data_IF_020800606128
#
_entry.id   IF_020800606128
#
_cell.length_a   1.000
_cell.length_b   1.000
_cell.length_c   1.000
_cell.angle_alpha   90.00
_cell.angle_beta   90.00
_cell.angle_gamma   90.00
#
_symmetry.space_group_name_H-M   'P 1'
#
loop_
_entity.id
_entity.type
_entity.pdbx_description
1 polymer ?
#
# COMPACT_ATOMS: atom_id res chain seq x y z
N UNK A 1 -20.00 -2.62 5.54
CA UNK A 1 -19.30 -1.87 4.62
C UNK A 1 -18.17 -3.18 3.90
N UNK A 2 -17.86 -3.39 3.17
CA UNK A 2 -16.71 -4.69 2.86
C UNK A 2 -15.53 -3.90 2.89
N UNK A 3 -15.39 -3.58 4.18
CA UNK A 3 -13.16 -3.27 4.54
C UNK A 3 -12.77 -3.84 3.37
N UNK A 4 -12.28 -3.03 1.94
CA UNK A 4 -11.72 -3.45 1.14
C UNK A 4 -9.85 -4.20 1.97
N UNK A 5 -9.83 -5.62 2.02
CA UNK A 5 -8.87 -6.66 3.05
C UNK A 5 -7.10 -5.93 1.78
N UNK A 6 -7.21 -4.71 2.84
CA UNK A 6 -5.51 -4.58 2.91
C UNK A 6 -5.41 -5.37 3.19
N UNK A 7 -4.10 -6.06 2.47
CA UNK A 7 -2.65 -6.80 2.60
C UNK A 7 -2.25 -6.68 3.95
N UNK A 8 -2.24 -7.35 4.85
CA UNK A 8 -1.50 -7.18 6.14
C UNK A 8 0.21 -6.96 6.04
N UNK A 9 0.62 -7.61 4.89
CA UNK A 9 2.39 -7.26 4.31
C UNK A 9 2.16 -5.41 4.23
N UNK A 10 1.35 -4.96 3.47
CA UNK A 10 1.26 -3.65 3.18
C UNK A 10 1.40 -2.88 4.29
N UNK A 11 0.31 -3.15 5.59
CA UNK A 11 0.05 -2.28 6.54
C UNK A 11 1.22 -2.45 7.08
N UNK A 12 1.94 -2.95 7.34
CA UNK A 12 3.33 -3.57 7.85
C UNK A 12 4.32 -2.97 7.62
N UNK A 13 4.48 -2.67 6.15
CA UNK A 13 5.76 -2.13 5.30
C UNK A 13 5.17 -0.55 5.66
N UNK A 14 3.61 -0.23 5.50
CA UNK A 14 3.41 1.33 5.28
C UNK A 14 4.01 1.71 6.92
N UNK A 15 3.22 0.99 8.19
CA UNK A 15 3.83 1.28 9.31
C UNK A 15 5.32 1.39 9.86
N UNK A 16 6.14 0.53 9.41
CA UNK A 16 7.40 0.37 9.59
C UNK A 16 8.28 1.04 8.90
N UNK A 17 7.47 2.16 7.47
CA UNK A 17 8.74 2.72 7.00
C UNK A 17 8.33 3.98 7.27
N UNK A 18 6.98 4.41 7.21
CA UNK A 18 6.23 5.74 7.65
C UNK A 18 5.63 5.99 8.66
N UNK A 19 6.10 6.25 9.59
CA UNK A 19 5.98 5.98 10.82
C UNK A 19 5.03 7.63 10.54
N UNK A 20 3.44 7.37 11.20
CA UNK A 20 2.22 8.31 11.37
C UNK A 20 1.74 8.72 9.84
N UNK A 21 1.96 8.19 8.75
CA UNK A 21 1.07 8.04 7.89
C UNK A 21 -0.28 6.82 8.03
N UNK A 22 -1.27 6.90 7.15
CA UNK A 22 -1.91 5.76 6.82
C UNK A 22 -2.52 5.64 5.35
N UNK A 23 -2.88 4.39 4.88
CA UNK A 23 -3.22 3.85 3.81
C UNK A 23 -4.20 4.74 3.49
N UNK A 24 -4.52 5.86 2.70
CA UNK A 24 -5.68 6.58 2.23
C UNK A 24 -6.58 5.50 1.00
N UNK A 25 -6.04 4.94 -0.01
CA UNK A 25 -6.30 4.13 -0.84
C UNK A 25 -5.38 2.89 -1.21
N UNK A 26 -6.29 2.20 -1.51
CA UNK A 26 -5.58 0.61 -1.85
C UNK A 26 -6.15 -0.10 -3.42
N UNK A 27 -5.45 -0.46 -4.66
CA UNK A 27 -5.93 -0.43 -5.64
C UNK A 27 -5.28 -1.83 -6.33
N UNK A 28 -6.56 -2.97 -6.47
CA UNK A 28 -5.36 -4.21 -6.23
C UNK A 28 -5.62 -4.19 -8.11
N UNK A 29 -4.10 -4.81 -8.68
CA UNK A 29 -4.24 -4.55 -10.09
C UNK A 29 -3.80 -6.10 -10.58
N UNK A 30 -3.96 -6.22 -11.59
CA UNK A 30 -3.81 -7.69 -11.90
C UNK A 30 -2.12 -7.88 -11.97
N UNK A 31 -0.98 -6.92 -12.12
CA UNK A 31 0.13 -7.03 -11.51
C UNK A 31 0.60 -7.03 -10.04
N UNK A 32 -0.18 -6.62 -9.26
CA UNK A 32 -0.06 -5.96 -7.67
C UNK A 32 -0.68 -5.61 -6.83
N UNK A 33 -0.77 -4.49 -6.08
CA UNK A 33 -1.19 -3.70 -5.59
C UNK A 33 -0.29 -2.11 -6.17
N UNK A 34 -1.30 -0.85 -6.04
CA UNK A 34 -0.97 -0.04 -6.02
C UNK A 34 -1.40 0.62 -4.33
N UNK A 35 -0.67 1.46 -3.73
CA UNK A 35 -1.23 2.09 -2.22
C UNK A 35 -0.96 3.86 -1.97
N UNK A 36 -2.02 4.76 -2.13
CA UNK A 36 -1.88 5.57 -1.68
C UNK A 36 -1.63 5.56 -0.33
N UNK A 37 -0.93 6.19 0.34
CA UNK A 37 -0.71 7.03 1.90
C UNK A 37 -0.83 8.35 1.78
N UNK A 38 -1.10 8.29 3.33
CA UNK A 38 -1.85 10.13 3.69
C UNK A 38 -0.78 10.96 3.46
N UNK A 39 0.25 11.00 3.02
CA UNK A 39 1.41 11.63 2.68
C UNK A 39 1.64 12.16 1.33
N UNK A 40 0.83 11.59 0.73
CA UNK A 40 0.81 11.50 -1.04
C UNK A 40 1.75 10.81 -1.83
N UNK A 41 2.26 9.92 -0.97
CA UNK A 41 3.18 9.06 -1.48
C UNK A 41 2.15 7.81 -2.17
N UNK A 42 2.62 7.33 -3.23
CA UNK A 42 1.80 6.19 -4.21
C UNK A 42 3.33 4.86 -4.04
N UNK A 43 2.76 4.06 -3.76
CA UNK A 43 4.13 3.13 -3.22
C UNK A 43 2.90 1.16 -3.97
N UNK A 44 4.10 1.15 -5.24
CA UNK A 44 3.67 -0.23 -5.84
C UNK A 44 3.70 -1.28 -5.05
N UNK A 45 3.64 -2.27 -5.21
CA UNK A 45 3.74 -3.53 -4.14
C UNK A 45 3.20 -4.92 -5.18
N UNK A 46 4.17 -6.17 -5.26
CA UNK A 46 3.48 -6.82 -5.97
C UNK A 46 2.56 -8.05 -5.72
N UNK A 47 1.69 -9.02 -6.01
CA UNK A 47 1.13 -9.89 -5.80
C UNK A 47 1.25 -10.18 -4.43
N UNK A 48 2.52 -10.77 -4.25
CA UNK A 48 2.65 -10.92 -2.86
C UNK A 48 2.86 -9.98 -1.85
N UNK A 49 2.13 -8.90 -1.99
CA UNK A 49 2.54 -7.35 -1.25
C UNK A 49 3.76 -7.24 -1.05
N UNK A 50 4.84 -7.34 -1.17
CA UNK A 50 6.35 -7.02 -1.40
C UNK A 50 6.66 -5.60 -2.08
N UNK A 51 7.02 -4.18 -1.39
CA UNK A 51 7.32 -3.26 -2.11
C UNK A 51 8.46 -3.58 -3.15
N UNK A 52 7.71 -3.16 -4.42
CA UNK A 52 8.81 -2.71 -5.31
C UNK A 52 9.18 -1.35 -6.10
N UNK A 53 8.18 -0.31 -5.80
CA UNK A 53 8.67 1.08 -6.08
C UNK A 53 8.15 2.43 -5.82
N UNK A 54 8.39 3.16 -5.15
CA UNK A 54 7.69 4.44 -4.96
C UNK A 54 7.45 5.32 -6.41
N UNK A 55 5.92 5.41 -6.72
CA UNK A 55 5.88 6.74 -7.72
C UNK A 55 5.70 7.82 -7.16
N UNK A 56 6.15 9.04 -8.03
CA UNK A 56 5.52 10.18 -7.73
C UNK A 56 4.78 11.16 -7.99
#
# INVERSE_FOLDING_TARGET
>A
MPTEIIPQSISQYVQKNFPNVFVKEIKKRRSGYDVEISNGLDLEFNKQGKFIRIDD
#
